data_IF_735360652031
#
_entry.id   IF_735360652031
#
_cell.length_a   1.000
_cell.length_b   1.000
_cell.length_c   1.000
_cell.angle_alpha   90.00
_cell.angle_beta   90.00
_cell.angle_gamma   90.00
#
_symmetry.space_group_name_H-M   'P 1'
#
loop_
_entity.id
_entity.type
_entity.pdbx_description
1 polymer ?
#
# COMPACT_ATOMS: atom_id res chain seq x y z
N UNK A 1 25.69 32.30 26.98
CA UNK A 1 24.85 31.70 28.22
C UNK A 1 23.29 32.24 28.09
N UNK A 2 23.11 33.11 28.03
CA UNK A 2 21.91 33.44 27.99
C UNK A 2 20.48 32.77 26.85
N UNK A 3 21.47 32.29 25.63
CA UNK A 3 20.34 31.24 24.95
C UNK A 3 20.01 30.02 25.46
N UNK A 4 21.34 29.33 25.96
CA UNK A 4 20.49 28.00 26.60
C UNK A 4 19.72 28.34 27.67
N UNK A 5 19.86 29.47 28.53
CA UNK A 5 18.55 29.53 29.42
C UNK A 5 17.51 29.88 28.99
N UNK A 6 16.91 30.52 28.16
CA UNK A 6 15.97 30.60 27.34
C UNK A 6 15.32 29.24 26.66
N UNK A 7 16.29 28.45 26.68
CA UNK A 7 15.66 26.96 25.73
C UNK A 7 15.28 26.42 26.84
N UNK A 8 16.04 26.40 28.29
CA UNK A 8 15.87 25.03 29.22
C UNK A 8 13.90 25.56 29.75
N UNK A 9 14.07 27.34 29.85
CA UNK A 9 12.70 27.94 30.27
C UNK A 9 11.64 27.13 29.25
N UNK A 10 12.07 26.61 28.34
CA UNK A 10 10.65 25.84 27.22
C UNK A 10 11.51 24.35 27.43
N UNK A 11 11.31 24.35 28.35
CA UNK A 11 11.46 22.90 28.81
C UNK A 11 12.09 21.30 28.35
N UNK A 12 13.84 22.93 27.91
CA UNK A 12 14.39 21.16 27.94
C UNK A 12 15.59 21.17 29.30
N UNK A 13 15.91 20.44 29.34
CA UNK A 13 17.02 19.84 30.44
C UNK A 13 18.09 20.88 30.45
N UNK A 14 19.02 21.64 30.98
CA UNK A 14 20.39 22.41 30.90
C UNK A 14 21.48 21.84 29.59
N UNK A 15 21.27 20.55 30.05
CA UNK A 15 22.60 19.90 29.06
C UNK A 15 21.72 19.89 27.57
N UNK A 16 20.85 19.86 27.47
CA UNK A 16 20.35 19.44 25.93
C UNK A 16 20.64 20.76 25.44
N UNK A 17 19.63 21.98 25.94
CA UNK A 17 20.06 23.21 25.73
C UNK A 17 21.83 23.45 25.32
N UNK A 18 22.23 23.25 26.06
CA UNK A 18 23.68 23.73 25.91
C UNK A 18 23.96 23.06 24.67
N UNK A 19 23.95 21.77 24.86
CA UNK A 19 24.40 21.30 23.65
C UNK A 19 23.63 21.49 22.37
N UNK A 20 22.60 22.16 22.17
CA UNK A 20 21.83 22.46 21.31
C UNK A 20 22.93 24.38 21.05
N UNK A 21 23.10 24.62 21.52
CA UNK A 21 23.71 26.45 21.19
C UNK A 21 24.98 25.89 20.58
N UNK A 22 25.63 24.66 21.07
CA UNK A 22 27.26 24.27 20.44
C UNK A 22 26.38 23.48 19.23
N UNK A 23 25.82 22.92 18.80
CA UNK A 23 25.92 22.57 17.58
C UNK A 23 25.27 23.42 16.36
N UNK A 24 24.60 24.50 17.00
CA UNK A 24 24.18 25.03 16.31
C UNK A 24 25.28 26.28 16.05
N UNK A 25 26.41 26.82 16.99
CA UNK A 25 27.42 27.29 16.79
C UNK A 25 28.48 26.64 15.29
N UNK A 26 28.68 25.32 15.66
CA UNK A 26 29.03 24.37 14.61
C UNK A 26 29.04 24.60 13.30
N UNK A 27 27.38 24.40 13.19
CA UNK A 27 26.63 23.70 11.86
C UNK A 27 25.95 24.63 11.18
N UNK A 28 26.04 25.87 12.07
CA UNK A 28 25.01 26.97 11.33
C UNK A 28 23.56 27.36 11.59
N UNK A 29 23.01 26.10 11.98
CA UNK A 29 21.94 25.62 12.43
C UNK A 29 21.22 24.40 13.03
N UNK A 30 20.26 24.07 14.07
CA UNK A 30 19.90 23.62 14.65
C UNK A 30 18.04 23.27 14.74
N UNK A 31 17.79 22.38 14.52
CA UNK A 31 16.11 22.06 14.74
C UNK A 31 15.99 21.37 16.20
N UNK A 32 15.06 21.93 16.49
CA UNK A 32 14.48 21.51 18.04
C UNK A 32 13.17 21.47 18.68
N UNK A 33 12.64 20.57 18.91
CA UNK A 33 11.48 20.34 19.31
C UNK A 33 11.45 20.80 21.15
N UNK A 34 10.61 21.60 21.37
CA UNK A 34 10.54 21.92 22.42
C UNK A 34 9.07 21.46 23.51
N UNK A 35 9.58 20.58 24.31
CA UNK A 35 8.27 20.51 25.17
C UNK A 35 7.46 21.26 25.56
N UNK A 36 7.63 22.73 26.20
CA UNK A 36 6.84 23.44 26.44
C UNK A 36 6.98 24.97 25.93
N UNK A 37 6.04 25.75 25.08
CA UNK A 37 6.05 26.82 24.66
C UNK A 37 5.23 28.03 25.10
N UNK A 38 5.27 28.60 26.70
CA UNK A 38 4.11 29.53 26.68
C UNK A 38 4.04 30.52 25.95
N UNK A 39 5.01 31.11 24.82
CA UNK A 39 4.50 31.79 24.30
C UNK A 39 5.35 31.94 22.81
N UNK A 40 5.17 31.59 21.87
CA UNK A 40 6.04 31.25 20.56
C UNK A 40 6.34 32.60 19.94
N UNK A 41 5.91 33.97 20.70
CA UNK A 41 6.34 35.02 20.13
C UNK A 41 7.38 35.84 20.79
N UNK A 42 6.88 35.38 22.30
CA UNK A 42 7.86 35.89 23.51
C UNK A 42 9.59 35.27 22.86
N UNK A 43 9.11 33.67 22.93
CA UNK A 43 10.47 33.26 22.62
C UNK A 43 11.35 33.49 21.78
N UNK A 44 10.89 33.40 20.64
CA UNK A 44 11.06 34.18 19.20
C UNK A 44 12.12 35.29 19.35
N UNK A 45 11.38 36.54 20.05
CA UNK A 45 11.61 37.62 20.56
C UNK A 45 13.35 37.16 21.54
N UNK A 46 13.56 36.62 22.86
CA UNK A 46 14.01 36.47 23.58
C UNK A 46 15.14 35.98 23.17
N UNK A 47 15.13 34.99 21.93
CA UNK A 47 16.10 34.05 21.29
C UNK A 47 16.76 35.05 19.93
N UNK A 48 15.82 36.37 19.33
CA UNK A 48 16.76 37.10 18.37
C UNK A 48 16.94 38.07 19.38
N UNK A 49 16.99 38.65 20.35
CA UNK A 49 17.41 39.30 21.32
C UNK A 49 18.72 38.87 21.75
N UNK A 50 19.24 37.60 21.97
CA UNK A 50 20.53 36.64 22.25
C UNK A 50 21.39 36.41 20.94
N UNK A 51 20.27 37.36 19.57
CA UNK A 51 21.72 37.38 18.63
C UNK A 51 20.92 35.88 17.38
N UNK A 52 19.90 34.88 17.69
CA UNK A 52 19.59 34.04 17.56
C UNK A 52 18.07 34.14 16.31
N UNK A 53 18.57 34.00 14.85
CA UNK A 53 17.63 33.77 13.76
C UNK A 53 16.47 32.43 14.24
N UNK A 54 15.43 32.85 14.45
CA UNK A 54 14.28 31.38 14.79
C UNK A 54 13.19 31.31 13.54
N UNK A 55 13.43 30.01 13.05
CA UNK A 55 12.18 29.59 12.12
C UNK A 55 11.24 28.56 12.74
N UNK A 56 10.29 28.80 12.58
CA UNK A 56 9.41 27.83 13.34
C UNK A 56 9.31 26.80 12.47
N UNK A 57 9.62 25.01 12.45
CA UNK A 57 9.49 24.42 11.44
C UNK A 57 8.25 23.34 12.09
N UNK A 58 7.17 23.35 11.27
CA UNK A 58 6.68 22.08 11.62
C UNK A 58 7.04 21.02 11.58
N UNK A 59 7.49 20.19 12.28
CA UNK A 59 8.11 18.85 12.10
C UNK A 59 7.70 18.07 11.04
N UNK A 60 8.22 17.14 10.16
CA UNK A 60 7.87 16.53 9.44
C UNK A 60 6.49 15.45 10.60
N UNK A 61 5.12 15.61 9.91
CA UNK A 61 4.34 14.47 10.75
C UNK A 61 4.90 13.19 10.98
N UNK A 62 5.81 12.43 11.76
CA UNK A 62 6.10 11.72 12.18
C UNK A 62 5.08 10.59 12.80
N UNK A 63 4.44 9.75 11.98
CA UNK A 63 3.23 9.27 12.31
C UNK A 63 3.45 8.32 13.34
N UNK A 64 2.20 8.95 14.24
CA UNK A 64 2.24 8.68 15.30
C UNK A 64 1.38 7.02 15.35
N UNK A 65 1.99 5.56 15.64
CA UNK A 65 0.85 4.35 15.49
C UNK A 65 -0.43 4.59 16.36
N UNK A 66 -0.56 5.07 17.85
CA UNK A 66 -1.43 5.59 18.79
C UNK A 66 -2.54 6.06 17.87
N UNK A 67 -1.75 6.93 17.07
CA UNK A 67 -3.16 8.06 16.44
C UNK A 67 -3.16 7.96 15.47
N UNK A 68 -2.95 6.91 14.88
CA UNK A 68 -3.24 5.90 13.31
C UNK A 68 -4.05 5.25 13.68
N UNK A 69 -4.09 4.20 14.81
CA UNK A 69 -4.87 3.18 15.13
C UNK A 69 -5.95 4.17 15.88
N UNK A 70 -6.48 5.04 16.39
CA UNK A 70 -7.29 5.98 17.31
C UNK A 70 -8.51 6.42 16.43
N UNK A 71 -7.54 6.63 15.13
CA UNK A 71 -8.32 7.33 14.30
C UNK A 71 -9.20 6.13 13.06
N UNK A 72 -8.70 5.29 13.30
CA UNK A 72 -9.29 4.11 12.55
C UNK A 72 -10.09 3.47 13.48
N UNK A 73 -10.49 3.86 14.59
CA UNK A 73 -11.13 3.47 15.89
C UNK A 73 -11.45 2.11 15.82
N UNK A 74 -10.19 1.66 16.07
CA UNK A 74 -9.83 -0.16 16.41
C UNK A 74 -9.05 -0.01 17.85
N UNK A 75 -9.38 -1.12 17.97
CA UNK A 75 -8.32 -1.35 19.55
C UNK A 75 -7.37 -2.32 19.38
N UNK A 76 -6.37 -2.31 20.45
CA UNK A 76 -4.61 -2.54 19.68
C UNK A 76 -5.02 -4.09 19.31
N UNK A 77 -5.73 -4.68 19.96
CA UNK A 77 -6.34 -6.11 19.10
C UNK A 77 -6.46 -5.94 18.03
N UNK A 78 -7.49 -5.01 17.81
CA UNK A 78 -8.20 -5.22 16.24
C UNK A 78 -7.25 -4.85 15.58
N UNK A 79 -6.63 -3.94 15.70
CA UNK A 79 -5.65 -3.42 14.82
C UNK A 79 -3.82 -4.33 14.64
N UNK A 80 -3.78 -5.01 15.42
CA UNK A 80 -3.00 -6.72 15.51
C UNK A 80 -3.66 -7.29 14.40
N UNK A 81 -4.62 -7.60 14.45
CA UNK A 81 -5.44 -8.44 13.71
C UNK A 81 -5.75 -8.02 12.45
N UNK A 82 -6.06 -6.80 12.37
CA UNK A 82 -6.37 -6.18 10.61
C UNK A 82 -5.15 -5.99 10.05
N UNK A 83 -3.89 -5.66 10.93
CA UNK A 83 -2.42 -5.03 10.03
C UNK A 83 -1.40 -6.52 10.21
N UNK A 84 -1.39 -7.17 11.15
CA UNK A 84 -0.75 -8.45 11.13
C UNK A 84 0.68 -7.77 12.18
N UNK A 85 0.54 -6.71 12.72
CA UNK A 85 1.73 -6.56 13.71
C UNK A 85 1.37 -7.54 15.26
N UNK A 86 2.01 -7.67 15.93
CA UNK A 86 2.22 -8.55 17.02
C UNK A 86 1.77 -7.09 18.12
N UNK A 87 0.99 -8.44 19.30
CA UNK A 87 0.09 -7.01 19.92
C UNK A 87 1.35 -6.39 20.86
N UNK A 88 2.35 -7.01 21.13
CA UNK A 88 3.27 -6.49 22.16
C UNK A 88 4.45 -5.67 21.67
N UNK A 89 4.28 -5.83 20.07
CA UNK A 89 5.81 -4.69 19.21
C UNK A 89 4.51 -3.65 19.01
N UNK A 90 3.03 -3.64 18.77
CA UNK A 90 2.08 -2.39 18.82
C UNK A 90 2.15 -1.47 20.15
N UNK A 91 1.78 -2.06 21.08
CA UNK A 91 2.14 -1.53 22.54
C UNK A 91 3.65 -1.11 22.44
N UNK A 92 4.98 -1.52 22.64
CA UNK A 92 5.84 -0.93 22.36
C UNK A 92 5.87 0.21 21.64
N UNK A 93 5.66 0.34 20.31
CA UNK A 93 5.51 1.50 19.65
C UNK A 93 4.65 2.97 20.25
N UNK A 94 3.65 2.34 20.39
CA UNK A 94 2.20 3.53 21.31
C UNK A 94 3.13 3.78 22.45
N UNK A 95 3.77 3.10 23.25
CA UNK A 95 4.42 3.60 24.18
C UNK A 95 6.00 4.30 24.22
N UNK A 96 6.39 4.60 22.92
CA UNK A 96 8.18 4.78 22.80
C UNK A 96 8.68 4.23 23.48
N UNK A 97 8.22 2.63 23.85
CA UNK A 97 9.81 2.09 24.58
C UNK A 97 10.61 1.45 23.22
N UNK A 98 10.23 1.25 21.91
CA UNK A 98 10.78 1.37 21.01
C UNK A 98 10.12 2.06 19.81
N UNK A 99 11.10 2.20 19.07
CA UNK A 99 10.72 3.16 17.22
C UNK A 99 10.62 2.18 16.38
N UNK A 100 9.41 2.32 15.29
CA UNK A 100 9.23 1.13 14.34
C UNK A 100 10.25 2.04 13.09
N UNK A 101 10.96 0.66 13.11
CA UNK A 101 12.36 1.17 11.76
C UNK A 101 11.09 1.48 10.18
N UNK A 102 12.23 1.78 9.31
CA UNK A 102 11.94 2.90 8.05
C UNK A 102 10.87 1.98 7.45
N UNK A 103 11.13 0.82 7.25
CA UNK A 103 9.97 -0.63 6.62
C UNK A 103 9.02 -0.17 7.15
N UNK A 104 8.96 -0.38 8.59
CA UNK A 104 7.76 -0.41 9.59
C UNK A 104 7.16 0.72 9.49
N UNK A 105 7.60 1.69 9.38
CA UNK A 105 6.87 3.02 9.12
C UNK A 105 6.64 3.43 7.69
N UNK A 106 6.80 3.22 6.48
CA UNK A 106 6.36 2.40 5.12
C UNK A 106 5.32 2.03 5.16
N UNK A 107 5.20 1.12 6.46
CA UNK A 107 4.03 0.35 6.17
C UNK A 107 2.78 0.69 6.96
N UNK A 108 3.28 1.69 8.07
CA UNK A 108 2.08 2.39 8.35
C UNK A 108 1.80 3.52 8.06
N UNK A 109 2.74 4.35 7.20
CA UNK A 109 2.40 5.22 6.04
C UNK A 109 1.33 4.78 5.03
N UNK A 110 1.49 3.51 4.47
CA UNK A 110 0.54 2.95 3.72
C UNK A 110 -0.84 2.55 4.23
N UNK A 111 -0.84 2.42 5.31
CA UNK A 111 -2.06 1.95 6.23
C UNK A 111 -2.87 2.89 6.83
N UNK A 112 -2.23 4.22 6.78
CA UNK A 112 -2.46 5.42 7.19
C UNK A 112 -2.98 6.07 5.77
N UNK A 113 -2.77 5.98 4.31
CA UNK A 113 -3.27 5.97 3.22
C UNK A 113 -4.19 5.49 2.54
N UNK A 114 -4.29 4.24 3.06
CA UNK A 114 -4.92 3.22 2.38
C UNK A 114 -5.51 2.09 3.38
N UNK A 115 -5.96 1.92 4.00
CA UNK A 115 -6.52 1.29 5.22
C UNK A 115 -7.45 -0.23 5.08
N UNK A 116 -8.19 0.19 3.96
CA UNK A 116 -9.00 -0.67 3.23
C UNK A 116 -8.35 -1.45 2.27
N UNK A 117 -6.81 -1.25 1.88
CA UNK A 117 -6.06 -1.99 0.85
C UNK A 117 -5.32 -2.74 2.17
N UNK A 118 -4.62 -2.45 2.72
CA UNK A 118 -3.98 -3.11 3.56
C UNK A 118 -4.54 -4.60 4.53
N UNK A 119 -6.03 -3.99 5.00
CA UNK A 119 -6.78 -4.91 5.63
C UNK A 119 -6.89 -5.87 4.66
N UNK A 120 -6.96 -5.91 3.06
CA UNK A 120 -7.65 -6.86 2.07
C UNK A 120 -6.72 -7.42 1.89
N UNK A 121 -5.24 -6.95 1.87
CA UNK A 121 -3.68 -7.88 1.17
C UNK A 121 -3.57 -8.95 2.27
N UNK A 122 -3.47 -8.26 3.67
CA UNK A 122 -3.71 -9.20 4.93
C UNK A 122 -4.61 -10.41 4.37
N UNK A 123 -6.13 -10.26 3.91
CA UNK A 123 -6.86 -11.15 4.24
C UNK A 123 -6.80 -11.91 3.29
N UNK A 124 -5.89 -11.33 2.02
CA UNK A 124 -5.84 -12.54 0.97
C UNK A 124 -4.68 -13.39 0.71
N UNK A 125 -3.52 -12.62 1.96
CA UNK A 125 -1.82 -13.17 1.70
C UNK A 125 -1.90 -13.56 2.95
N UNK A 126 -3.17 -14.08 4.25
CA UNK A 126 -2.71 -14.01 5.30
C UNK A 126 -2.09 -15.65 6.30
N UNK A 127 -1.47 -15.77 5.10
CA UNK A 127 -0.11 -16.89 5.77
C UNK A 127 0.99 -16.23 5.53
N UNK A 128 1.02 -15.42 4.58
CA UNK A 128 2.85 -14.46 4.38
C UNK A 128 3.32 -13.43 4.92
N UNK A 129 2.04 -12.72 5.59
CA UNK A 129 3.19 -11.49 6.69
C UNK A 129 3.74 -12.50 8.10
N UNK A 130 3.30 -13.75 8.80
CA UNK A 130 4.07 -14.58 9.32
C UNK A 130 5.89 -14.68 8.80
N UNK A 131 6.30 -14.63 7.31
CA UNK A 131 7.37 -14.92 7.03
C UNK A 131 8.24 -13.44 7.00
N UNK A 132 7.68 -12.35 7.45
CA UNK A 132 8.44 -10.77 8.06
C UNK A 132 9.26 -10.95 9.26
N UNK A 133 8.48 -12.55 10.15
CA UNK A 133 8.95 -12.34 11.84
C UNK A 133 9.44 -14.04 12.47
N UNK A 134 9.22 -14.77 11.67
CA UNK A 134 9.76 -15.89 11.96
C UNK A 134 11.00 -16.62 11.51
N UNK A 135 12.35 -15.55 11.38
CA UNK A 135 13.15 -15.71 11.88
C UNK A 135 13.71 -15.48 12.95
N UNK A 136 13.23 -15.99 14.07
CA UNK A 136 13.62 -16.63 15.65
C UNK A 136 12.22 -17.22 16.22
N UNK A 137 12.62 -18.09 16.90
CA UNK A 137 11.80 -18.77 17.71
C UNK A 137 10.94 -19.83 17.26
N UNK A 138 10.94 -21.15 17.06
CA UNK A 138 10.58 -22.38 17.53
C UNK A 138 8.69 -22.59 17.81
N UNK A 139 8.45 -23.57 17.33
CA UNK A 139 7.56 -24.47 17.31
C UNK A 139 6.08 -24.38 18.10
N UNK A 140 4.88 -24.89 17.33
CA UNK A 140 4.17 -25.64 18.04
C UNK A 140 2.77 -25.84 17.16
N UNK A 141 2.60 -26.92 17.35
CA UNK A 141 1.34 -27.75 16.46
C UNK A 141 0.15 -27.31 17.35
N UNK A 142 -1.00 -26.83 16.92
CA UNK A 142 -2.71 -26.93 17.06
C UNK A 142 -3.29 -27.32 16.06
N UNK A 143 -3.86 -28.74 16.00
CA UNK A 143 -5.23 -28.94 15.55
C UNK A 143 -6.48 -28.21 15.98
N UNK A 144 -7.76 -27.77 14.90
CA UNK A 144 -8.48 -27.27 15.26
C UNK A 144 -9.42 -26.51 14.17
N UNK A 145 -10.74 -26.87 14.13
CA UNK A 145 -11.71 -26.99 13.47
C UNK A 145 -11.98 -26.01 12.11
N UNK A 146 -12.27 -26.36 10.77
CA UNK A 146 -12.94 -25.78 9.90
C UNK A 146 -14.34 -24.67 10.03
N UNK A 147 -14.38 -23.34 9.82
CA UNK A 147 -15.42 -22.68 9.82
C UNK A 147 -15.78 -22.93 8.58
N UNK A 148 -17.09 -23.21 7.95
CA UNK A 148 -17.76 -23.48 6.87
C UNK A 148 -19.01 -22.23 7.48
N UNK A 149 -18.92 -21.13 5.95
CA UNK A 149 -20.38 -19.83 5.82
C UNK A 149 -21.03 -20.88 4.96
N UNK A 150 -22.07 -20.30 5.30
CA UNK A 150 -23.24 -20.98 3.68
C UNK A 150 -24.52 -19.45 4.27
N UNK A 151 -24.49 -18.93 3.20
CA UNK A 151 -25.59 -17.43 3.16
C UNK A 151 -26.05 -17.33 1.66
N UNK A 152 -26.92 -17.40 1.42
CA UNK A 152 -27.51 -17.53 0.02
C UNK A 152 -27.89 -15.92 -0.80
N UNK A 153 -28.74 -16.31 -2.16
CA UNK A 153 -28.68 -15.14 -3.08
C UNK A 153 -30.07 -14.12 -2.89
N UNK A 154 -29.15 -13.09 -3.45
CA UNK A 154 -29.92 -11.72 -3.61
C UNK A 154 -31.32 -11.05 -3.16
N UNK A 155 -31.41 -9.88 -2.60
CA UNK A 155 -31.86 -8.64 -3.01
C UNK A 155 -30.89 -7.70 -3.19
N UNK A 156 -30.72 -7.14 -3.93
CA UNK A 156 -30.25 -5.13 -4.05
C UNK A 156 -31.60 -4.58 -3.88
N UNK A 157 -31.41 -3.32 -2.69
CA UNK A 157 -32.39 -2.44 -1.80
C UNK A 157 -31.29 -0.80 -1.91
N UNK A 158 -31.92 -0.29 -2.04
CA UNK A 158 -31.16 0.94 -2.48
C UNK A 158 -31.60 1.69 -0.99
N UNK A 159 -29.99 1.80 -0.43
CA UNK A 159 -30.13 2.70 1.03
C UNK A 159 -29.76 4.04 0.17
N UNK A 160 -30.17 4.61 0.28
CA UNK A 160 -30.01 6.33 -0.05
C UNK A 160 -29.29 6.58 1.24
N UNK A 161 -27.82 7.50 0.87
CA UNK A 161 -26.98 7.85 2.13
C UNK A 161 -26.82 9.37 1.71
N UNK A 162 -27.97 9.91 1.56
CA UNK A 162 -27.57 11.94 1.61
C UNK A 162 -27.27 12.37 2.69
N UNK A 163 -25.78 12.68 2.88
CA UNK A 163 -25.56 13.38 3.79
C UNK A 163 -23.49 13.59 3.81
N UNK A 164 -23.10 13.70 3.19
CA UNK A 164 -21.63 14.37 3.23
C UNK A 164 -21.49 15.40 1.73
N UNK A 165 -21.13 16.61 2.06
CA UNK A 165 -21.14 17.48 0.93
C UNK A 165 -20.01 16.88 -0.44
N UNK A 166 -20.00 17.44 -1.38
CA UNK A 166 -18.94 17.48 -2.87
C UNK A 166 -17.85 17.76 -2.14
N UNK A 167 -16.86 16.54 -1.87
CA UNK A 167 -15.77 16.45 -2.38
C UNK A 167 -15.82 16.13 -3.41
N UNK A 168 -15.45 16.86 -4.63
CA UNK A 168 -14.95 16.62 -5.82
C UNK A 168 -14.43 15.23 -6.66
N UNK A 169 -14.90 14.97 -6.87
CA UNK A 169 -15.17 13.86 -8.16
C UNK A 169 -14.12 13.59 -8.92
N UNK A 170 -13.04 13.19 -8.48
CA UNK A 170 -11.63 12.39 -8.82
C UNK A 170 -12.11 11.34 -8.70
N UNK A 171 -12.93 10.80 -10.40
CA UNK A 171 -12.84 9.96 -10.75
C UNK A 171 -12.24 8.69 -10.46
N UNK A 172 -13.06 7.54 -9.47
CA UNK A 172 -12.31 6.30 -9.21
C UNK A 172 -11.88 5.93 -10.31
N UNK A 173 -10.44 5.73 -10.81
CA UNK A 173 -9.70 5.27 -11.52
C UNK A 173 -9.77 3.74 -11.38
N UNK A 174 -11.31 3.62 -11.84
CA UNK A 174 -11.27 1.48 -11.11
C UNK A 174 -10.34 0.87 -12.30
N UNK A 175 -9.51 0.32 -10.90
CA UNK A 175 -8.23 -0.79 -11.31
C UNK A 175 -9.09 -1.57 -12.25
N UNK A 176 -8.01 -2.46 -12.90
CA UNK A 176 -8.67 -3.41 -13.98
C UNK A 176 -9.03 -4.63 -13.01
N UNK A 177 -9.02 -5.48 -13.55
CA UNK A 177 -9.69 -6.70 -13.03
C UNK A 177 -9.66 -8.19 -14.10
N UNK A 178 -9.31 -9.13 -13.16
CA UNK A 178 -9.26 -10.43 -14.25
C UNK A 178 -10.62 -11.10 -13.65
N UNK A 179 -11.20 -11.63 -15.06
CA UNK A 179 -12.16 -12.19 -14.54
C UNK A 179 -12.18 -13.84 -15.03
N UNK A 180 -11.99 -14.98 -14.18
CA UNK A 180 -11.73 -16.09 -14.40
C UNK A 180 -13.48 -16.92 -14.75
N UNK A 181 -13.04 -17.80 -15.87
CA UNK A 181 -14.48 -18.44 -16.49
C UNK A 181 -14.24 -19.57 -16.77
N UNK A 182 -15.23 -20.56 -17.20
CA UNK A 182 -15.72 -21.67 -17.93
C UNK A 182 -16.33 -21.23 -19.37
N UNK A 183 -15.30 -21.84 -20.13
CA UNK A 183 -16.11 -21.75 -21.54
C UNK A 183 -16.70 -22.78 -21.64
N UNK A 184 -17.86 -22.81 -22.91
CA UNK A 184 -18.48 -23.93 -23.40
C UNK A 184 -18.27 -25.38 -23.93
N UNK A 185 -16.83 -25.15 -23.96
CA UNK A 185 -15.92 -26.66 -24.47
C UNK A 185 -15.53 -26.80 -22.68
N UNK A 186 -15.67 -26.26 -21.59
CA UNK A 186 -15.40 -26.25 -20.21
C UNK A 186 -14.07 -26.75 -20.07
N UNK A 187 -13.64 -25.29 -20.63
CA UNK A 187 -11.94 -25.33 -20.31
C UNK A 187 -12.04 -23.77 -19.66
N UNK A 188 -11.74 -23.45 -18.57
CA UNK A 188 -11.18 -22.47 -17.76
C UNK A 188 -10.18 -21.28 -18.82
N UNK A 189 -10.70 -19.90 -18.52
CA UNK A 189 -10.18 -18.80 -19.41
C UNK A 189 -10.12 -17.77 -18.45
N UNK A 190 -9.21 -16.64 -18.52
CA UNK A 190 -9.33 -15.69 -17.86
C UNK A 190 -8.90 -14.19 -18.94
N UNK A 191 -9.51 -13.35 -18.56
CA UNK A 191 -9.46 -12.23 -19.04
C UNK A 191 -8.99 -11.11 -18.34
N UNK A 192 -8.02 -10.00 -18.57
CA UNK A 192 -8.06 -8.98 -17.75
C UNK A 192 -8.34 -7.68 -18.39
N UNK A 193 -9.60 -7.42 -17.67
CA UNK A 193 -10.09 -5.75 -18.33
C UNK A 193 -9.64 -4.83 -17.69
N UNK A 194 -9.87 -3.58 -18.45
CA UNK A 194 -8.57 -2.19 -17.71
C UNK A 194 -9.74 -1.28 -17.14
N UNK A 195 -9.73 -0.39 -16.50
CA UNK A 195 -10.76 0.14 -15.62
C UNK A 195 -12.05 0.93 -16.50
N UNK A 196 -11.90 0.75 -18.03
CA UNK A 196 -12.61 1.23 -18.75
C UNK A 196 -13.49 0.19 -18.78
N UNK A 197 -13.36 -1.39 -18.43
CA UNK A 197 -14.16 -2.67 -19.25
C UNK A 197 -13.43 -3.08 -20.01
N UNK A 198 -12.65 -2.50 -20.82
CA UNK A 198 -12.20 -3.41 -22.00
C UNK A 198 -11.10 -4.15 -21.98
N UNK A 199 -11.47 -5.59 -22.76
CA UNK A 199 -10.40 -7.06 -22.62
C UNK A 199 -9.19 -6.15 -22.98
N UNK A 200 -8.09 -6.59 -22.31
CA UNK A 200 -6.35 -6.01 -22.87
C UNK A 200 -6.06 -7.07 -22.73
N UNK A 201 -6.31 -8.45 -22.31
CA UNK A 201 -5.28 -9.64 -22.33
C UNK A 201 -6.05 -10.49 -22.13
N UNK A 202 -5.95 -11.72 -23.10
CA UNK A 202 -6.78 -13.07 -22.52
C UNK A 202 -5.81 -14.50 -22.76
N UNK A 203 -6.42 -15.32 -21.94
CA UNK A 203 -5.84 -16.57 -22.23
C UNK A 203 -6.10 -17.51 -22.75
N UNK A 204 -5.03 -18.83 -22.73
CA UNK A 204 -5.67 -19.87 -23.44
C UNK A 204 -6.26 -20.37 -22.62
N UNK A 205 -7.09 -21.52 -23.42
CA UNK A 205 -8.08 -23.08 -22.58
C UNK A 205 -7.35 -23.32 -21.54
N UNK A 206 -7.45 -23.44 -19.89
CA UNK A 206 -6.66 -24.65 -19.47
C UNK A 206 -7.85 -25.57 -19.13
N UNK A 207 -7.26 -26.62 -18.91
CA UNK A 207 -7.88 -28.10 -18.42
C UNK A 207 -8.57 -28.06 -17.06
N UNK A 208 -7.99 -27.14 -15.96
CA UNK A 208 -8.18 -27.34 -14.64
C UNK A 208 -7.99 -25.92 -14.04
N UNK A 209 -9.08 -25.54 -13.63
CA UNK A 209 -8.88 -23.97 -12.70
C UNK A 209 -7.78 -23.56 -11.80
N UNK A 210 -7.30 -24.59 -11.12
CA UNK A 210 -5.86 -24.22 -10.69
C UNK A 210 -5.03 -24.04 -11.33
N UNK A 211 -4.79 -24.33 -12.87
CA UNK A 211 -4.22 -24.10 -13.70
C UNK A 211 -3.79 -22.13 -14.56
N UNK A 212 -5.59 -22.50 -14.37
CA UNK A 212 -5.96 -20.46 -14.93
C UNK A 212 -5.29 -19.81 -13.83
N UNK A 213 -5.33 -20.43 -12.54
CA UNK A 213 -5.13 -19.33 -11.75
C UNK A 213 -3.79 -18.99 -11.60
N UNK A 214 -2.97 -19.97 -12.23
CA UNK A 214 -1.32 -19.93 -12.47
C UNK A 214 -1.02 -19.09 -13.16
N UNK A 215 -1.80 -19.46 -14.52
CA UNK A 215 -1.54 -18.51 -15.67
C UNK A 215 -1.97 -16.53 -15.13
N UNK A 216 -2.93 -16.49 -14.15
CA UNK A 216 -3.41 -15.00 -13.92
C UNK A 216 -1.92 -15.22 -12.90
N UNK A 217 -1.48 -15.30 -12.24
CA UNK A 217 0.04 -14.98 -11.31
C UNK A 217 1.30 -14.81 -12.03
N UNK A 218 0.93 -15.75 -13.01
CA UNK A 218 1.80 -15.70 -14.24
C UNK A 218 2.04 -14.49 -15.03
N UNK A 219 0.85 -14.00 -15.30
CA UNK A 219 0.73 -12.58 -16.02
C UNK A 219 0.97 -11.50 -14.84
N UNK A 220 0.44 -11.43 -14.04
CA UNK A 220 0.92 -10.06 -12.46
C UNK A 220 2.29 -9.95 -12.88
N UNK A 221 2.98 -11.40 -12.28
CA UNK A 221 4.64 -11.67 -12.51
C UNK A 221 5.15 -10.92 -13.31
N UNK A 222 4.80 -11.60 -14.64
CA UNK A 222 5.73 -10.87 -16.02
C UNK A 222 5.18 -9.70 -16.48
N UNK A 223 3.99 -9.24 -16.22
CA UNK A 223 3.69 -7.89 -16.61
C UNK A 223 4.03 -6.86 -16.33
N UNK A 224 5.50 -6.81 -15.00
CA UNK A 224 6.30 -5.60 -14.50
C UNK A 224 7.19 -5.73 -15.52
N UNK A 225 7.63 -6.56 -16.40
CA UNK A 225 9.14 -6.87 -17.29
C UNK A 225 8.42 -6.14 -18.93
N UNK A 226 8.53 -5.54 -19.10
CA UNK A 226 8.78 -5.01 -20.34
C UNK A 226 9.13 -6.37 -21.69
N UNK A 227 10.07 -6.64 -21.35
CA UNK A 227 11.01 -7.74 -22.60
C UNK A 227 10.28 -9.24 -22.56
N UNK A 228 9.13 -9.57 -21.61
CA UNK A 228 8.56 -10.69 -21.39
C UNK A 228 7.18 -10.15 -22.54
N UNK A 229 6.95 -9.10 -22.91
CA UNK A 229 6.12 -8.58 -24.07
C UNK A 229 6.75 -9.15 -25.77
N UNK A 230 6.29 -10.09 -26.39
CA UNK A 230 6.36 -10.35 -27.85
C UNK A 230 5.53 -9.71 -28.27
N UNK A 231 5.79 -8.64 -29.24
CA UNK A 231 5.49 -7.79 -30.40
C UNK A 231 5.08 -8.51 -31.70
N UNK A 232 4.09 -8.88 -32.06
CA UNK A 232 3.56 -9.26 -33.42
C UNK A 232 2.71 -8.54 -34.43
N UNK A 233 2.91 -9.24 -35.85
CA UNK A 233 2.02 -8.80 -36.82
C UNK A 233 1.48 -10.09 -36.69
N UNK A 234 -0.18 -9.42 -37.48
CA UNK A 234 -0.78 -10.61 -37.84
C UNK A 234 -0.89 -10.55 -39.25
N UNK A 235 -1.13 -11.74 -39.75
CA UNK A 235 -1.25 -11.95 -41.18
C UNK A 235 -2.24 -11.12 -42.05
N UNK A 236 -2.91 -10.42 -41.50
CA UNK A 236 -3.89 -9.75 -41.74
C UNK A 236 -2.93 -8.12 -41.64
N UNK A 237 -2.09 -8.05 -41.11
CA UNK A 237 -1.10 -6.84 -41.03
C UNK A 237 -1.91 -6.00 -39.68
N UNK A 238 -2.40 -6.60 -38.98
CA UNK A 238 -3.10 -6.26 -37.63
C UNK A 238 -1.70 -6.39 -36.35
N UNK A 239 -1.50 -5.48 -35.55
CA UNK A 239 -1.00 -5.42 -34.56
C UNK A 239 -0.95 -6.03 -33.34
N UNK A 240 -0.08 -6.97 -32.78
CA UNK A 240 -0.78 -8.02 -31.71
C UNK A 240 0.76 -7.99 -30.80
N UNK A 241 0.31 -8.85 -29.28
CA UNK A 241 1.09 -8.97 -28.07
C UNK A 241 1.42 -10.04 -27.35
N UNK A 242 2.07 -11.07 -27.21
CA UNK A 242 2.13 -12.30 -26.38
C UNK A 242 2.98 -11.96 -25.21
N UNK A 243 2.17 -12.30 -24.26
CA UNK A 243 2.83 -11.94 -22.37
C UNK A 243 3.13 -13.69 -22.92
N UNK A 244 4.48 -13.49 -22.26
CA UNK A 244 5.82 -15.19 -21.73
C UNK A 244 5.69 -14.86 -20.81
N UNK A 245 5.13 -15.92 -20.25
CA UNK A 245 6.27 -16.49 -18.57
C UNK A 245 7.70 -16.54 -18.57
N UNK A 246 8.28 -17.01 -17.59
CA UNK A 246 9.90 -17.16 -17.30
C UNK A 246 10.21 -18.98 -18.10
N UNK A 247 9.82 -19.27 -18.26
CA UNK A 247 9.60 -20.30 -19.34
C UNK A 247 9.52 -20.66 -20.40
N UNK A 248 9.27 -19.04 -21.34
CA UNK A 248 8.75 -19.11 -22.89
C UNK A 248 7.61 -19.81 -22.82
N UNK A 249 6.70 -19.93 -22.19
CA UNK A 249 5.44 -20.40 -22.22
C UNK A 249 4.56 -19.21 -22.52
N UNK A 250 3.41 -18.69 -23.77
CA UNK A 250 2.17 -17.51 -23.57
C UNK A 250 1.53 -17.89 -22.52
N UNK A 251 0.95 -16.93 -21.72
CA UNK A 251 0.33 -16.67 -20.58
C UNK A 251 -0.95 -15.59 -20.68
N UNK A 252 -0.83 -15.34 -21.94
CA UNK A 252 -1.64 -14.22 -22.55
C UNK A 252 -1.35 -13.43 -23.72
N UNK A 253 -2.56 -13.15 -24.21
CA UNK A 253 -2.72 -12.81 -26.15
C UNK A 253 -3.73 -11.52 -25.79
N UNK A 254 -3.32 -10.33 -26.51
CA UNK A 254 -3.27 -9.01 -26.94
C UNK A 254 -4.98 -9.82 -27.68
N UNK A 255 -6.04 -8.69 -27.74
CA UNK A 255 -6.60 -8.78 -28.90
C UNK A 255 -5.36 -7.86 -30.30
N UNK A 256 -6.13 -7.79 -31.63
CA UNK A 256 -5.05 -7.69 -32.60
C UNK A 256 -5.75 -5.84 -32.65
N UNK A 257 -4.63 -4.86 -32.90
CA UNK A 257 -4.51 -3.06 -33.09
C UNK A 257 -4.57 -3.07 -34.22
N UNK A 258 -5.09 -1.84 -34.86
CA UNK A 258 -4.85 -1.22 -35.94
C UNK A 258 -3.91 -0.55 -36.47
N UNK A 259 -2.66 -0.96 -35.13
CA UNK A 259 -1.31 0.29 -34.89
C UNK A 259 -0.30 -0.28 -34.28
N UNK A 260 1.50 -0.12 -34.36
CA UNK A 260 1.99 -0.78 -33.33
C UNK A 260 1.44 0.53 -32.29
N UNK A 261 1.32 1.44 -32.11
CA UNK A 261 1.00 2.48 -31.48
C UNK A 261 0.31 2.10 -30.16
N UNK A 262 -1.49 1.77 -31.13
CA UNK A 262 -2.04 1.32 -30.51
C UNK A 262 -2.10 -0.07 -29.72
N UNK A 263 -1.17 -0.78 -30.30
CA UNK A 263 -0.74 -2.40 -29.28
C UNK A 263 0.34 -2.00 -28.17
N UNK A 264 1.32 -1.39 -28.32
CA UNK A 264 2.08 -0.41 -27.33
C UNK A 264 1.15 0.28 -26.00
N UNK A 265 0.46 1.08 -26.36
CA UNK A 265 -0.85 1.54 -25.56
C UNK A 265 -1.44 -0.05 -25.00
N UNK A 266 -1.91 -0.57 -25.80
CA UNK A 266 -2.30 -2.37 -24.84
C UNK A 266 -1.14 -2.84 -24.05
N UNK A 267 0.39 -2.47 -24.16
CA UNK A 267 1.16 -3.49 -23.32
C UNK A 267 1.39 -2.40 -22.04
N UNK A 268 1.51 -1.37 -21.97
CA UNK A 268 1.02 -0.49 -21.35
C UNK A 268 -0.09 -0.14 -19.95
N UNK A 269 -0.97 -0.64 -20.59
CA UNK A 269 -2.36 -0.90 -19.94
C UNK A 269 -2.19 -2.44 -19.21
N UNK A 270 -1.46 -3.03 -19.61
CA UNK A 270 -1.38 -4.31 -18.93
C UNK A 270 -0.76 -4.28 -18.06
N UNK A 271 0.67 -3.56 -17.96
CA UNK A 271 1.92 -3.62 -17.36
C UNK A 271 1.03 -2.95 -15.76
N UNK A 272 0.28 -1.69 -16.19
CA UNK A 272 -0.56 -1.01 -15.31
C UNK A 272 -1.47 -1.60 -14.44
N UNK A 273 -2.44 -2.34 -15.43
CA UNK A 273 -3.48 -2.89 -14.59
C UNK A 273 -3.34 -3.98 -14.21
N UNK A 274 -2.41 -5.27 -14.36
CA UNK A 274 -2.14 -6.34 -14.10
C UNK A 274 -2.27 -6.86 -13.29
N UNK A 275 -1.22 -6.07 -12.49
CA UNK A 275 -0.10 -6.63 -11.17
C UNK A 275 -1.06 -6.45 -9.73
N UNK A 276 -1.92 -5.82 -9.84
CA UNK A 276 -2.98 -5.05 -8.62
C UNK A 276 -4.56 -5.70 -8.81
N UNK A 277 -4.54 -5.90 -10.50
CA UNK A 277 -6.02 -6.44 -10.76
C UNK A 277 -6.58 -7.39 -9.55
N UNK A 278 -8.08 -7.34 -9.52
CA UNK A 278 -9.05 -7.66 -8.37
C UNK A 278 -9.17 -8.85 -9.30
N UNK A 279 -9.44 -10.40 -8.67
CA UNK A 279 -9.48 -11.90 -9.36
C UNK A 279 -11.18 -11.86 -8.87
N UNK A 280 -12.25 -12.07 -10.14
CA UNK A 280 -13.43 -12.27 -10.23
C UNK A 280 -13.43 -13.72 -10.48
N UNK A 281 -14.32 -14.82 -9.83
CA UNK A 281 -13.94 -15.65 -10.08
C UNK A 281 -15.65 -16.03 -10.53
N UNK A 282 -16.02 -16.64 -12.28
CA UNK A 282 -17.16 -16.34 -12.54
C UNK A 282 -17.38 -17.72 -12.66
N UNK A 283 -16.13 -18.87 -12.91
CA UNK A 283 -16.14 -20.32 -13.15
C UNK A 283 -17.42 -21.59 -12.85
#
# INVERSE_FOLDING_TARGET
>A
MFAALTLARSGLSLLKAKRAVEKMLAQGEVALILPHVESTKSLIRSLKDAGISVAIVTPPQRLSVKELRTRLRLTQEQFAVYYGVDLRTLQNYESNVRTPDRTTLGYFQRIEAQPQIMQAHRLLHGNQAAAYQSASASKARIIGPKPSIKVAKSAESDVNYSGYGSVGSRRYKMAGKFELYKDKAGEFRFRLKAGNGEIILASEGYKRRASAMNGIESVRRNSATEARFEKKTTKAGNEMFNLKATNGQVVGTSESYSSASARDNGIASVMKNAPDARLEDLS
#
